data_IF_210576286469
#
_entry.id   IF_210576286469
#
_cell.length_a   1.000
_cell.length_b   1.000
_cell.length_c   1.000
_cell.angle_alpha   90.00
_cell.angle_beta   90.00
_cell.angle_gamma   90.00
#
_symmetry.space_group_name_H-M   'P 1'
#
loop_
_entity.id
_entity.type
_entity.pdbx_description
1 polymer ?
#
# COMPACT_ATOMS: atom_id res chain seq x y z
N UNK A 1 9.34 -10.24 -21.63
CA UNK A 1 9.36 -8.66 -21.39
C UNK A 1 10.10 -8.34 -20.44
N UNK A 2 10.66 -8.51 -19.57
CA UNK A 2 11.92 -8.03 -18.77
C UNK A 2 12.97 -8.05 -19.27
N UNK A 3 13.68 -8.77 -19.61
CA UNK A 3 14.73 -9.08 -19.98
C UNK A 3 14.64 -8.20 -21.43
N UNK A 4 13.79 -7.83 -22.38
CA UNK A 4 13.73 -6.82 -23.33
C UNK A 4 13.87 -5.21 -23.09
N UNK A 5 13.14 -5.05 -21.84
CA UNK A 5 12.93 -4.19 -21.30
C UNK A 5 14.43 -3.40 -20.96
N UNK A 6 14.99 -4.15 -19.89
CA UNK A 6 16.44 -4.13 -19.84
C UNK A 6 17.26 -3.85 -20.84
N UNK A 7 17.55 -4.84 -21.66
CA UNK A 7 18.24 -4.29 -22.88
C UNK A 7 17.98 -3.27 -23.72
N UNK A 8 16.89 -2.53 -23.44
CA UNK A 8 16.17 -1.12 -24.21
C UNK A 8 16.76 -0.12 -23.34
N UNK A 9 16.60 -0.18 -21.68
CA UNK A 9 17.21 0.54 -20.84
C UNK A 9 18.77 0.97 -21.36
N UNK A 10 19.20 -0.25 -21.82
CA UNK A 10 20.92 -0.31 -21.47
C UNK A 10 21.40 0.26 -22.92
N UNK A 11 20.65 0.15 -23.94
CA UNK A 11 20.96 0.83 -25.21
C UNK A 11 20.55 2.24 -24.73
N UNK A 12 19.56 2.84 -24.24
CA UNK A 12 19.55 3.93 -24.09
C UNK A 12 20.75 4.40 -22.95
N UNK A 13 21.67 3.87 -22.86
CA UNK A 13 22.71 4.65 -21.84
C UNK A 13 22.37 4.91 -20.11
N UNK A 14 21.08 4.00 -19.97
CA UNK A 14 20.35 3.86 -18.77
C UNK A 14 20.99 2.99 -17.78
N UNK A 15 22.09 3.60 -16.77
CA UNK A 15 22.75 2.69 -16.07
C UNK A 15 22.35 2.49 -14.95
N UNK A 16 21.38 0.92 -14.86
CA UNK A 16 20.70 0.23 -13.35
C UNK A 16 21.07 -0.97 -13.16
N UNK A 17 21.88 -1.33 -12.04
CA UNK A 17 22.15 -2.84 -12.12
C UNK A 17 21.15 -3.69 -12.35
N UNK A 18 21.40 -4.52 -13.06
CA UNK A 18 20.50 -5.51 -12.83
C UNK A 18 19.50 -6.76 -12.45
N UNK A 19 20.33 -6.59 -10.81
CA UNK A 19 19.87 -6.98 -9.74
C UNK A 19 18.53 -6.10 -9.14
N UNK A 20 19.15 -4.96 -9.30
CA UNK A 20 18.14 -3.78 -8.42
C UNK A 20 17.25 -3.78 -9.83
N UNK A 21 17.16 -3.61 -10.79
CA UNK A 21 16.05 -3.57 -12.01
C UNK A 21 15.36 -4.81 -12.37
N UNK A 22 15.70 -6.09 -11.65
CA UNK A 22 15.07 -7.29 -11.59
C UNK A 22 14.29 -7.08 -10.18
N UNK A 23 14.44 -6.79 -9.11
CA UNK A 23 13.98 -6.43 -7.85
C UNK A 23 12.71 -5.56 -7.70
N UNK A 24 13.04 -4.45 -8.67
CA UNK A 24 12.39 -3.39 -8.68
C UNK A 24 10.85 -3.46 -9.70
N UNK A 25 11.39 -4.52 -10.90
CA UNK A 25 10.51 -4.94 -11.73
C UNK A 25 9.33 -6.30 -10.93
N UNK A 26 9.81 -7.04 -10.14
CA UNK A 26 9.38 -8.02 -9.02
C UNK A 26 8.12 -7.03 -7.98
N UNK A 27 8.73 -6.21 -7.56
CA UNK A 27 8.14 -5.11 -6.34
C UNK A 27 6.93 -4.84 -7.57
N UNK A 28 6.74 -4.15 -8.87
CA UNK A 28 6.15 -3.23 -9.42
C UNK A 28 4.84 -4.22 -9.78
N UNK A 29 5.22 -5.65 -10.54
CA UNK A 29 4.22 -6.05 -10.31
C UNK A 29 3.52 -6.75 -9.55
N UNK A 30 4.26 -7.29 -8.59
CA UNK A 30 2.93 -7.27 -7.17
C UNK A 30 2.50 -6.08 -6.74
N UNK A 31 2.97 -5.21 -6.55
CA UNK A 31 2.23 -4.07 -6.68
C UNK A 31 0.92 -3.31 -7.38
N UNK A 32 0.60 -3.76 -8.86
CA UNK A 32 -0.35 -3.72 -9.88
C UNK A 32 -1.07 -4.99 -9.27
N UNK A 33 -0.35 -6.15 -8.88
CA UNK A 33 -1.38 -6.99 -8.94
C UNK A 33 -2.15 -6.88 -7.35
N UNK A 34 -1.81 -6.20 -6.52
CA UNK A 34 -2.72 -5.54 -5.06
C UNK A 34 -3.75 -4.41 -5.86
N UNK A 35 -3.21 -3.48 -6.21
CA UNK A 35 -4.31 -2.36 -6.61
C UNK A 35 -5.34 -2.94 -7.63
N UNK A 36 -5.03 -3.84 -8.58
CA UNK A 36 -5.90 -4.68 -9.67
C UNK A 36 -6.99 -5.71 -8.30
N UNK A 37 -6.70 -6.17 -7.64
CA UNK A 37 -7.28 -7.18 -6.60
C UNK A 37 -8.13 -5.98 -5.43
N UNK A 38 -7.42 -5.02 -5.49
CA UNK A 38 -8.11 -4.40 -4.34
C UNK A 38 -9.60 -3.66 -5.22
N UNK A 39 -9.03 -2.85 -6.01
CA UNK A 39 -10.38 -2.70 -7.00
C UNK A 39 -11.51 -3.44 -7.48
N UNK A 40 -11.06 -4.94 -7.83
CA UNK A 40 -12.07 -6.06 -7.98
C UNK A 40 -12.86 -6.27 -7.34
N UNK A 41 -12.30 -6.65 -6.25
CA UNK A 41 -12.88 -6.64 -4.80
C UNK A 41 -14.02 -5.27 -4.49
N UNK A 42 -13.37 -4.44 -4.40
CA UNK A 42 -13.50 -3.07 -4.11
C UNK A 42 -15.48 -3.11 -4.66
N UNK A 43 -15.33 -3.29 -5.90
CA UNK A 43 -16.37 -3.49 -7.22
C UNK A 43 -17.65 -4.36 -6.52
N UNK A 44 -17.05 -5.74 -6.27
CA UNK A 44 -17.95 -6.50 -5.57
C UNK A 44 -18.48 -6.13 -4.26
N UNK A 45 -18.23 -5.35 -4.00
CA UNK A 45 -18.61 -5.05 -2.66
C UNK A 45 -19.58 -3.66 -2.64
N UNK A 46 -18.94 -3.09 -4.21
CA UNK A 46 -19.75 -1.52 -4.29
C UNK A 46 -19.42 -0.61 -3.40
N UNK A 47 -18.13 -0.82 -3.36
CA UNK A 47 -17.41 0.13 -2.53
C UNK A 47 -16.55 0.76 -3.13
N UNK A 48 -16.42 1.13 -4.24
CA UNK A 48 -15.28 1.46 -5.24
C UNK A 48 -14.69 2.57 -5.27
N UNK A 49 -15.59 3.80 -5.27
CA UNK A 49 -15.44 5.11 -4.76
C UNK A 49 -15.19 5.21 -3.28
N UNK A 50 -14.86 4.94 -1.85
CA UNK A 50 -14.53 4.79 -0.83
C UNK A 50 -13.25 4.28 -1.25
N UNK A 51 -13.40 2.74 -1.20
CA UNK A 51 -11.70 2.65 -1.73
C UNK A 51 -10.64 3.29 -2.60
N UNK A 52 -11.25 3.94 -3.84
CA UNK A 52 -10.01 5.00 -4.25
C UNK A 52 -9.99 5.96 -3.75
N UNK A 53 -10.52 6.50 -2.73
CA UNK A 53 -10.11 7.76 -1.77
C UNK A 53 -9.21 7.18 -0.38
N UNK A 54 -9.46 5.73 -0.14
CA UNK A 54 -8.72 5.14 0.81
C UNK A 54 -7.22 5.25 0.05
N UNK A 55 -7.01 4.65 -1.14
CA UNK A 55 -5.95 4.46 -1.58
C UNK A 55 -5.15 5.64 -1.70
N UNK A 56 -5.74 6.38 -2.50
CA UNK A 56 -5.11 7.79 -2.61
C UNK A 56 -4.41 8.45 -1.50
N UNK A 57 -4.89 7.88 0.32
CA UNK A 57 -4.42 8.41 0.98
C UNK A 57 -3.60 7.38 1.75
N UNK A 58 -4.04 6.07 1.91
CA UNK A 58 -3.13 5.17 2.39
C UNK A 58 -1.84 4.61 1.39
N UNK A 59 -1.62 4.58 0.04
CA UNK A 59 -0.12 4.35 -0.88
C UNK A 59 0.84 5.37 -0.02
N UNK A 60 0.58 6.95 -0.35
CA UNK A 60 1.70 7.28 0.34
C UNK A 60 2.02 6.73 1.66
N UNK A 61 0.92 7.26 2.63
CA UNK A 61 1.75 6.64 4.09
C UNK A 61 2.53 5.60 4.07
N UNK A 62 1.51 4.07 3.60
CA UNK A 62 3.02 3.13 3.49
C UNK A 62 4.00 3.63 2.54
N UNK A 63 3.85 4.35 1.83
CA UNK A 63 5.24 4.62 1.49
C UNK A 63 6.23 4.97 2.13
N UNK A 64 6.49 5.65 3.56
CA UNK A 64 6.96 6.68 4.60
C UNK A 64 6.90 5.76 5.95
N UNK A 65 6.04 4.78 6.18
CA UNK A 65 6.07 4.48 7.07
C UNK A 65 6.61 2.80 7.03
N UNK A 66 6.75 2.12 5.77
CA UNK A 66 6.80 0.90 5.32
C UNK A 66 5.61 0.44 5.63
N UNK A 67 5.82 -1.12 5.32
CA UNK A 67 4.68 -1.87 4.99
C UNK A 67 5.20 -3.45 5.67
N UNK A 68 4.38 -4.74 6.35
CA UNK A 68 5.08 -5.70 6.74
C UNK A 68 5.01 -6.58 5.67
N UNK A 69 6.10 -6.95 5.08
CA UNK A 69 6.24 -8.14 3.89
C UNK A 69 6.51 -9.49 4.56
N UNK A 70 5.35 -10.45 4.16
CA UNK A 70 5.70 -12.14 4.54
C UNK A 70 5.99 -12.30 3.50
N UNK A 71 6.95 -13.36 3.76
CA UNK A 71 7.79 -14.45 2.58
C UNK A 71 7.24 -14.69 1.58
N UNK A 72 5.44 -15.02 1.75
CA UNK A 72 4.75 -15.07 0.30
C UNK A 72 4.33 -13.53 0.12
N UNK A 73 4.57 -13.58 -0.91
CA UNK A 73 3.80 -12.36 -2.16
C UNK A 73 2.29 -12.51 -2.41
N UNK A 74 1.64 -13.85 -2.41
CA UNK A 74 0.58 -13.77 -2.24
C UNK A 74 -0.06 -13.41 -1.33
N UNK A 75 -0.22 -14.10 0.40
CA UNK A 75 -0.21 -13.63 1.35
C UNK A 75 -0.01 -12.25 1.64
N UNK A 76 0.94 -11.68 1.55
CA UNK A 76 0.92 -9.83 0.91
C UNK A 76 0.11 -9.47 0.58
N UNK A 77 -0.14 -9.71 -0.75
CA UNK A 77 -1.34 -9.07 -1.64
C UNK A 77 -2.61 -9.52 -1.07
N UNK A 78 -3.10 -10.44 -0.42
CA UNK A 78 -4.05 -10.63 0.15
C UNK A 78 -4.63 -10.02 1.03
N UNK A 79 -3.71 -10.07 2.49
CA UNK A 79 -3.61 -8.61 3.74
C UNK A 79 -3.98 -7.63 2.92
N UNK A 80 -2.75 -6.92 2.06
CA UNK A 80 -2.93 -5.72 1.87
C UNK A 80 -4.15 -5.53 1.07
N UNK A 81 -5.21 -6.37 0.55
CA UNK A 81 -6.03 -5.45 -0.01
C UNK A 81 -7.36 -6.07 1.14
N UNK A 82 -7.21 -6.72 2.05
CA UNK A 82 -8.24 -6.50 2.85
C UNK A 82 -8.37 -5.31 3.48
N UNK A 83 -7.06 -5.46 4.35
CA UNK A 83 -6.59 -3.69 4.99
C UNK A 83 -7.22 -2.71 4.11
N UNK A 84 -7.39 -2.79 2.88
CA UNK A 84 -7.45 -1.46 1.76
C UNK A 84 -8.94 -1.79 1.56
N UNK A 85 -9.70 -2.81 1.80
CA UNK A 85 -11.44 -2.79 1.56
C UNK A 85 -11.71 -2.66 2.61
N UNK A 86 -11.25 -2.90 3.86
CA UNK A 86 -12.61 -2.94 5.16
C UNK A 86 -12.81 -1.43 4.85
N UNK A 87 -11.78 -0.90 5.42
CA UNK A 87 -12.00 0.84 5.74
C UNK A 87 -13.20 1.68 4.77
N UNK A 88 -13.40 1.12 3.92
CA UNK A 88 -14.01 1.50 2.38
C UNK A 88 -15.14 1.09 2.63
N UNK A 89 -15.30 -0.58 3.48
CA UNK A 89 -16.33 -1.21 3.24
C UNK A 89 -17.61 -0.46 5.13
N UNK A 90 -16.61 -0.43 5.56
CA UNK A 90 -17.12 0.09 6.69
C UNK A 90 -17.52 1.60 6.73
N UNK A 91 -16.80 2.52 6.21
CA UNK A 91 -17.50 3.76 5.85
C UNK A 91 -18.44 4.26 5.10
N UNK A 92 -19.48 2.81 4.14
CA UNK A 92 -20.03 3.25 3.72
C UNK A 92 -20.97 2.21 4.20
N UNK A 93 -21.32 0.99 5.01
CA UNK A 93 -22.44 0.79 5.54
C UNK A 93 -22.41 1.10 7.33
N UNK A 94 -21.54 1.40 7.78
CA UNK A 94 -21.34 1.83 9.16
C UNK A 94 -21.76 3.54 9.17
N UNK A 95 -22.94 3.64 9.83
CA UNK A 95 -22.87 5.60 10.51
C UNK A 95 -22.86 5.04 11.84
N UNK A 96 -21.89 5.84 12.33
CA UNK A 96 -21.15 6.18 13.35
C UNK A 96 -21.38 7.47 13.97
N UNK A 97 -21.78 7.04 15.41
CA UNK A 97 -21.94 8.77 15.83
C UNK A 97 -21.04 9.60 15.62
N UNK A 98 -20.78 10.61 15.23
CA UNK A 98 -19.57 11.80 15.11
C UNK A 98 -18.82 11.65 16.03
N UNK A 99 -19.61 12.03 17.69
CA UNK A 99 -18.78 11.91 19.04
C UNK A 99 -17.91 10.85 18.95
N UNK A 100 -18.16 9.74 18.87
CA UNK A 100 -17.25 8.36 19.01
C UNK A 100 -16.27 8.22 17.85
N UNK A 101 -16.80 8.35 16.94
CA UNK A 101 -15.66 9.12 15.33
C UNK A 101 -14.87 10.03 15.73
N UNK A 102 -14.84 11.20 16.62
CA UNK A 102 -14.09 11.83 16.78
C UNK A 102 -13.26 11.10 17.71
N UNK A 103 -13.53 10.56 18.80
CA UNK A 103 -13.04 10.07 19.87
C UNK A 103 -12.19 8.95 19.42
N UNK A 104 -12.95 8.13 18.35
CA UNK A 104 -11.65 7.15 17.79
C UNK A 104 -10.43 7.49 16.96
N UNK A 105 -10.97 8.66 16.45
CA UNK A 105 -9.39 9.21 15.52
C UNK A 105 -8.47 9.95 16.49
N UNK A 106 -9.09 10.42 17.90
CA UNK A 106 -8.20 11.02 18.73
C UNK A 106 -7.42 9.98 19.19
N UNK A 107 -7.68 9.06 19.34
CA UNK A 107 -7.32 7.91 20.05
C UNK A 107 -6.24 7.30 18.66
N UNK A 108 -6.33 7.15 17.79
CA UNK A 108 -5.64 6.79 16.45
C UNK A 108 -4.29 7.50 16.36
N UNK A 109 -4.57 9.05 16.44
CA UNK A 109 -3.84 10.08 16.55
C UNK A 109 -2.91 9.79 17.85
N UNK A 110 -3.25 9.88 18.90
CA UNK A 110 -2.31 9.24 20.35
C UNK A 110 -1.41 8.32 20.44
N UNK A 111 -2.15 7.20 19.02
CA UNK A 111 -1.33 6.10 19.27
C UNK A 111 0.02 6.35 18.15
N UNK A 112 -0.27 6.55 17.66
CA UNK A 112 0.65 7.53 16.00
C UNK A 112 1.73 8.32 16.60
N UNK A 113 1.25 8.95 17.52
CA UNK A 113 2.47 9.88 18.30
C UNK A 113 2.97 9.07 18.89
N UNK A 114 2.76 8.04 19.90
CA UNK A 114 3.08 7.12 21.09
C UNK A 114 4.18 5.66 20.47
N UNK A 115 3.54 5.72 19.18
CA UNK A 115 4.32 4.74 18.41
C UNK A 115 5.59 4.91 17.11
N UNK A 116 4.84 6.50 17.31
CA UNK A 116 5.61 7.24 16.12
C UNK A 116 7.26 6.68 15.80
N UNK A 117 7.32 6.68 14.36
CA UNK A 117 8.65 5.65 13.68
C UNK A 117 9.68 5.99 14.96
N UNK A 118 10.62 4.69 15.02
CA UNK A 118 12.11 4.93 15.84
C UNK A 118 12.39 4.49 14.47
N UNK A 119 13.92 5.46 14.16
CA UNK A 119 14.74 5.01 13.66
C UNK A 119 15.36 3.78 13.31
N UNK A 120 14.61 3.44 11.83
CA UNK A 120 15.03 2.07 11.19
C UNK A 120 16.08 1.81 11.13
N UNK A 121 17.74 1.39 10.94
CA UNK A 121 18.73 1.19 10.31
C UNK A 121 18.24 1.25 8.93
N UNK A 122 17.60 0.75 8.14
CA UNK A 122 17.58 0.59 6.79
C UNK A 122 16.83 1.93 6.43
N UNK A 123 16.08 2.61 7.08
CA UNK A 123 15.38 3.41 6.40
C UNK A 123 15.57 5.34 7.51
N UNK A 124 16.39 5.59 7.79
CA UNK A 124 16.97 6.34 8.85
C UNK A 124 15.92 7.30 8.65
N UNK A 125 14.78 8.31 9.30
CA UNK A 125 14.41 9.65 9.11
C UNK A 125 15.79 10.66 9.14
N UNK A 126 15.70 11.38 7.77
CA UNK A 126 16.57 12.29 7.85
C UNK A 126 15.51 13.49 8.39
#
# INVERSE_FOLDING_TARGET
>A
MKKIIFNSLRKNKINIDEDLFYYGWSVSVNYLLYVIMTLAVSLYFHCFYNTIVFLVLYIPIRRYIGGFHFSNNTLCIFVSTIVSVIPAILSKYCVINIWVNIIFNIILIAEIVLIAPIDHPNKRLN
#
